data_IF_933663289493
#
_entry.id   IF_933663289493
#
_cell.length_a   1.000
_cell.length_b   1.000
_cell.length_c   1.000
_cell.angle_alpha   90.00
_cell.angle_beta   90.00
_cell.angle_gamma   90.00
#
_symmetry.space_group_name_H-M   'P 1'
#
loop_
_entity.id
_entity.type
_entity.pdbx_description
1 polymer ?
#
# COMPACT_ATOMS: atom_id res chain seq x y z
N UNK A 1 -34.18 -41.75 28.63
CA UNK A 1 -34.42 -40.70 28.13
C UNK A 1 -33.19 -40.15 27.92
N UNK A 2 -32.54 -39.93 26.92
CA UNK A 2 -31.14 -39.63 26.90
C UNK A 2 -30.79 -38.58 26.05
N UNK A 3 -30.59 -38.06 26.83
CA UNK A 3 -29.88 -36.41 26.75
C UNK A 3 -28.76 -36.17 25.84
N UNK A 4 -28.62 -36.29 24.51
CA UNK A 4 -28.02 -35.55 23.20
C UNK A 4 -27.62 -34.13 23.55
N UNK A 5 -27.07 -33.64 24.70
CA UNK A 5 -26.12 -32.29 24.02
C UNK A 5 -24.97 -32.48 23.12
N UNK A 6 -25.24 -32.33 21.69
CA UNK A 6 -24.31 -31.99 20.76
C UNK A 6 -24.00 -30.99 20.59
N UNK A 7 -23.69 -30.04 21.21
CA UNK A 7 -22.31 -28.77 21.28
C UNK A 7 -21.38 -28.71 19.96
N UNK A 8 -22.13 -28.45 18.57
CA UNK A 8 -21.69 -28.06 18.07
C UNK A 8 -20.17 -27.13 17.94
N UNK A 9 -19.08 -28.06 17.95
CA UNK A 9 -17.77 -27.50 18.12
C UNK A 9 -17.26 -26.80 16.75
N UNK A 10 -17.36 -25.17 17.14
CA UNK A 10 -17.27 -24.00 16.15
C UNK A 10 -15.13 -24.22 16.42
N UNK A 11 -14.91 -25.07 15.54
CA UNK A 11 -13.36 -24.89 15.32
C UNK A 11 -12.81 -23.28 14.95
N UNK A 12 -12.88 -22.76 15.74
CA UNK A 12 -12.24 -21.62 15.91
C UNK A 12 -11.06 -21.79 15.74
N UNK A 13 -9.80 -22.27 15.41
CA UNK A 13 -8.19 -22.22 14.80
C UNK A 13 -8.24 -20.34 15.62
N UNK A 14 -7.93 -20.51 16.80
CA UNK A 14 -7.38 -19.06 17.24
C UNK A 14 -5.86 -19.31 16.81
N UNK A 15 -5.39 -18.95 15.39
CA UNK A 15 -4.33 -19.02 15.55
C UNK A 15 -3.56 -17.94 16.01
N UNK A 16 -3.02 -18.07 16.93
CA UNK A 16 -2.25 -17.23 17.92
C UNK A 16 -0.75 -16.90 16.84
N UNK A 17 -0.50 -16.88 15.89
CA UNK A 17 0.59 -17.03 15.29
C UNK A 17 1.08 -15.45 14.81
N UNK A 18 2.51 -15.20 15.20
CA UNK A 18 3.41 -14.17 15.42
C UNK A 18 4.54 -14.41 13.98
N UNK A 19 4.10 -13.58 13.13
CA UNK A 19 5.04 -13.77 11.80
C UNK A 19 6.39 -12.81 12.03
N UNK A 20 7.02 -13.73 11.41
CA UNK A 20 8.65 -13.02 11.33
C UNK A 20 9.06 -12.51 10.14
N UNK A 21 8.18 -12.86 9.00
CA UNK A 21 8.22 -12.15 7.71
C UNK A 21 7.09 -11.33 6.74
N UNK A 22 7.18 -10.65 6.25
CA UNK A 22 6.15 -9.78 5.03
C UNK A 22 5.54 -10.92 4.63
N UNK A 23 6.27 -11.96 4.24
CA UNK A 23 6.09 -13.03 2.94
C UNK A 23 5.27 -14.06 3.77
N UNK A 24 5.44 -13.95 5.26
CA UNK A 24 4.32 -15.32 5.97
C UNK A 24 3.03 -14.94 6.11
N UNK A 25 2.77 -13.37 6.51
CA UNK A 25 1.74 -13.20 6.76
C UNK A 25 0.82 -12.72 5.64
N UNK A 26 1.60 -12.32 4.46
CA UNK A 26 0.76 -12.13 3.17
C UNK A 26 0.27 -13.72 2.90
N UNK A 27 0.74 -14.45 2.86
CA UNK A 27 1.11 -16.02 2.24
C UNK A 27 -0.54 -16.42 3.53
N UNK A 28 -0.17 -16.32 4.71
CA UNK A 28 -1.46 -16.76 4.99
C UNK A 28 -2.95 -16.02 5.04
N UNK A 29 -2.95 -14.32 4.63
CA UNK A 29 -4.08 -13.69 4.70
C UNK A 29 -4.44 -14.25 3.45
N UNK A 30 -3.65 -14.45 2.33
CA UNK A 30 -4.22 -14.97 1.04
C UNK A 30 -4.59 -16.33 0.99
N UNK A 31 -3.92 -17.30 2.00
CA UNK A 31 -4.71 -19.10 2.17
C UNK A 31 -6.17 -18.32 2.88
N UNK A 32 -6.26 -17.92 3.67
CA UNK A 32 -7.38 -17.71 4.33
C UNK A 32 -8.45 -16.79 3.69
N UNK A 33 -8.12 -16.34 2.36
CA UNK A 33 -9.04 -15.70 1.39
C UNK A 33 -9.97 -16.78 0.67
N UNK A 34 -11.02 -16.11 0.91
CA UNK A 34 -11.88 -16.42 -1.00
C UNK A 34 -11.67 -16.18 -2.24
N UNK A 35 -10.50 -16.09 -2.46
CA UNK A 35 -9.59 -15.61 -3.78
C UNK A 35 -9.93 -17.23 -4.54
N UNK A 36 -10.74 -16.86 -5.70
CA UNK A 36 -11.12 -17.89 -6.40
C UNK A 36 -9.54 -18.46 -7.26
N UNK A 37 -8.71 -18.31 -7.18
CA UNK A 37 -7.40 -18.86 -8.19
C UNK A 37 -7.30 -20.01 -6.71
N UNK A 38 -6.99 -19.63 -5.37
CA UNK A 38 -7.04 -21.40 -4.33
C UNK A 38 -8.14 -22.04 -4.69
N UNK A 39 -9.37 -22.44 -5.08
CA UNK A 39 -10.55 -22.94 -5.32
C UNK A 39 -10.28 -23.84 -6.71
N UNK A 40 -9.73 -22.88 -7.44
CA UNK A 40 -10.07 -23.64 -8.86
C UNK A 40 -8.53 -24.43 -9.65
N UNK A 41 -7.12 -23.90 -8.48
CA UNK A 41 -6.04 -24.69 -8.91
C UNK A 41 -5.43 -25.44 -7.75
N UNK A 42 -4.91 -26.59 -7.78
CA UNK A 42 -4.00 -27.58 -7.29
C UNK A 42 -3.04 -26.68 -7.09
N UNK A 43 -2.30 -26.61 -5.88
CA UNK A 43 -1.20 -26.45 -5.47
C UNK A 43 -0.87 -24.80 -6.00
N UNK A 44 -1.63 -24.10 -5.73
CA UNK A 44 -1.32 -22.10 -6.10
C UNK A 44 -0.08 -22.36 -5.53
N UNK A 45 1.23 -21.67 -5.74
CA UNK A 45 1.89 -21.08 -5.03
C UNK A 45 1.70 -19.56 -4.91
N UNK A 46 2.31 -18.84 -3.82
CA UNK A 46 2.12 -17.45 -3.46
C UNK A 46 2.91 -16.70 -3.00
N UNK A 47 3.26 -15.57 -4.14
CA UNK A 47 4.35 -14.35 -3.97
C UNK A 47 4.59 -12.99 -3.98
N UNK A 48 4.80 -12.16 -3.11
CA UNK A 48 5.07 -11.15 -3.44
C UNK A 48 5.75 -10.72 -4.44
N UNK A 49 5.06 -10.34 -5.93
CA UNK A 49 5.46 -9.46 -6.93
C UNK A 49 5.78 -7.91 -6.64
N UNK A 50 5.05 -7.03 -5.98
CA UNK A 50 5.67 -5.67 -5.79
C UNK A 50 5.20 -5.47 -4.29
N UNK A 51 5.92 -4.43 -4.25
CA UNK A 51 5.63 -4.20 -2.40
C UNK A 51 6.12 -2.60 -2.58
N UNK A 52 4.95 -2.08 -1.99
CA UNK A 52 4.99 -0.26 -2.11
C UNK A 52 4.96 0.32 -0.81
N UNK A 53 4.97 1.71 -0.41
CA UNK A 53 4.20 2.14 0.78
C UNK A 53 2.82 1.88 0.67
N UNK A 54 2.11 2.03 -0.25
CA UNK A 54 0.59 1.66 0.00
C UNK A 54 -0.10 0.08 -0.12
N UNK A 55 0.63 -0.87 -1.01
CA UNK A 55 0.00 -1.77 -1.06
C UNK A 55 1.22 -2.99 -1.30
N UNK A 56 0.84 -3.96 -1.08
CA UNK A 56 1.42 -5.63 -1.31
C UNK A 56 0.66 -5.94 -2.77
N UNK A 57 1.13 -5.75 -3.81
CA UNK A 57 0.99 -6.74 -5.53
C UNK A 57 1.41 -8.13 -4.66
N UNK A 58 0.34 -8.84 -5.50
CA UNK A 58 0.79 -10.83 -5.05
C UNK A 58 0.35 -11.18 -6.22
N UNK A 59 1.16 -12.19 -6.09
CA UNK A 59 1.29 -13.34 -7.58
C UNK A 59 0.84 -14.40 -7.50
N UNK A 60 -0.20 -15.14 -7.68
CA UNK A 60 -0.75 -16.70 -7.46
C UNK A 60 -0.48 -17.48 -8.39
N UNK A 61 0.28 -18.37 -8.23
CA UNK A 61 1.13 -19.05 -9.75
C UNK A 61 0.85 -20.60 -9.39
N UNK A 62 1.10 -21.39 -10.73
CA UNK A 62 1.05 -22.87 -10.38
C UNK A 62 2.45 -23.43 -11.00
N UNK A 63 3.08 -24.19 -10.74
CA UNK A 63 3.73 -25.02 -11.32
C UNK A 63 3.59 -25.96 -11.92
N UNK A 64 4.34 -26.26 -13.11
CA UNK A 64 3.70 -27.53 -14.55
C UNK A 64 5.05 -28.13 -14.55
N UNK A 65 4.96 -29.61 -14.59
CA UNK A 65 6.30 -29.81 -15.61
C UNK A 65 6.03 -30.12 -16.94
N UNK A 66 7.09 -29.37 -17.14
CA UNK A 66 7.40 -29.67 -19.07
C UNK A 66 8.38 -31.03 -19.39
N UNK A 67 8.02 -31.74 -19.67
CA UNK A 67 8.81 -33.20 -19.86
C UNK A 67 8.37 -33.75 -21.32
N UNK A 68 8.86 -33.17 -22.25
CA UNK A 68 9.37 -34.75 -22.85
C UNK A 68 10.45 -34.38 -23.61
N UNK A 69 11.61 -35.52 -23.22
CA UNK A 69 12.94 -35.66 -23.66
C UNK A 69 14.16 -34.12 -23.61
N UNK A 70 14.84 -34.42 -22.41
CA UNK A 70 16.10 -34.33 -21.84
C UNK A 70 16.18 -34.49 -20.31
N UNK A 71 17.48 -34.80 -19.66
CA UNK A 71 17.91 -34.87 -18.23
C UNK A 71 17.56 -34.29 -17.38
N UNK A 72 16.66 -32.87 -17.77
CA UNK A 72 16.44 -31.49 -16.74
C UNK A 72 15.25 -31.16 -16.92
N UNK A 73 14.57 -31.65 -16.09
CA UNK A 73 13.21 -31.02 -15.31
C UNK A 73 13.14 -29.32 -15.73
N UNK A 74 12.69 -29.09 -16.75
CA UNK A 74 11.59 -27.57 -16.92
C UNK A 74 10.73 -27.64 -16.36
N UNK A 75 10.50 -27.00 -15.05
CA UNK A 75 8.97 -26.16 -14.46
C UNK A 75 8.70 -25.02 -15.27
N UNK A 76 7.73 -24.95 -15.75
CA UNK A 76 7.31 -23.82 -16.02
C UNK A 76 6.24 -23.15 -15.11
N UNK A 77 6.61 -21.70 -14.16
CA UNK A 77 5.22 -21.20 -13.44
C UNK A 77 4.25 -20.63 -14.47
N UNK A 78 3.39 -20.61 -14.17
CA UNK A 78 2.24 -19.90 -14.70
C UNK A 78 1.17 -19.42 -13.71
N UNK A 79 1.53 -17.53 -13.99
CA UNK A 79 0.79 -16.67 -13.11
C UNK A 79 -1.03 -17.04 -13.44
N UNK A 80 -1.94 -17.38 -12.04
CA UNK A 80 -3.31 -17.69 -11.91
C UNK A 80 -4.22 -16.65 -11.33
N UNK A 81 -3.37 -15.67 -10.80
CA UNK A 81 -3.93 -14.55 -10.43
C UNK A 81 -2.93 -13.77 -9.61
N UNK A 82 -4.01 -12.86 -9.35
CA UNK A 82 -3.04 -11.48 -9.21
C UNK A 82 -4.29 -10.57 -8.07
N UNK A 83 -3.44 -10.11 -6.81
CA UNK A 83 -4.35 -9.63 -5.68
C UNK A 83 -3.51 -8.54 -4.90
N UNK A 84 -4.04 -7.68 -4.58
CA UNK A 84 -3.82 -6.29 -3.96
C UNK A 84 -4.24 -6.45 -2.51
N UNK A 85 -3.03 -6.14 -1.73
CA UNK A 85 -3.71 -5.91 -0.23
C UNK A 85 -2.91 -4.81 0.24
N UNK A 86 -4.08 -4.02 0.76
CA UNK A 86 -4.03 -2.40 1.60
C UNK A 86 -3.55 -2.37 2.93
N UNK A 87 -2.65 -2.68 4.01
CA UNK A 87 -2.36 -2.89 4.90
C UNK A 87 -3.44 -2.12 5.90
N UNK A 88 -3.03 -0.71 5.68
CA UNK A 88 -3.61 0.24 6.09
C UNK A 88 -5.03 0.49 5.85
N UNK A 89 -6.19 0.32 5.18
CA UNK A 89 -7.09 -0.39 4.50
C UNK A 89 -7.88 -1.56 4.98
N UNK A 90 -6.95 -2.31 5.00
CA UNK A 90 -6.86 -4.01 5.25
C UNK A 90 -8.04 -4.45 4.29
N UNK A 91 -8.03 -3.76 3.31
CA UNK A 91 -8.39 -4.63 1.89
C UNK A 91 -8.01 -5.58 1.74
N UNK A 92 -8.74 -6.06 1.14
CA UNK A 92 -7.63 -7.24 -0.07
C UNK A 92 -8.58 -7.40 -1.43
N UNK A 93 -7.65 -7.19 -2.28
CA UNK A 93 -8.73 -7.34 -3.76
C UNK A 93 -8.19 -8.33 -4.85
N UNK A 94 -8.83 -8.63 -5.50
CA UNK A 94 -8.78 -9.73 -6.94
C UNK A 94 -8.92 -8.62 -7.88
N UNK A 95 -7.60 -8.69 -8.80
CA UNK A 95 -7.36 -8.03 -9.86
C UNK A 95 -7.32 -8.86 -11.43
N UNK A 96 -7.47 -9.86 -10.95
CA UNK A 96 -6.97 -10.96 -12.13
C UNK A 96 -7.65 -10.90 -13.50
N UNK A 97 -9.25 -10.89 -13.56
CA UNK A 97 -9.87 -10.60 -14.67
C UNK A 97 -10.59 -8.88 -15.12
N UNK A 98 -10.31 -8.14 -14.20
CA UNK A 98 -10.46 -6.60 -14.43
C UNK A 98 -9.78 -5.97 -13.17
N UNK A 99 -8.48 -5.15 -13.19
CA UNK A 99 -7.86 -4.55 -12.81
C UNK A 99 -8.67 -3.17 -12.33
N UNK A 100 -9.64 -2.72 -13.25
CA UNK A 100 -10.15 -1.06 -13.22
C UNK A 100 -11.65 -1.53 -12.17
N UNK A 101 -11.93 -2.44 -11.88
CA UNK A 101 -12.74 -3.16 -11.44
C UNK A 101 -12.71 -4.28 -10.31
N UNK A 102 -12.14 -4.18 -9.26
CA UNK A 102 -11.35 -5.16 -8.93
C UNK A 102 -12.82 -5.86 -7.63
N UNK A 103 -12.49 -7.57 -7.16
CA UNK A 103 -13.06 -7.62 -6.36
C UNK A 103 -13.10 -7.60 -5.10
N UNK A 104 -13.32 -7.41 -4.18
CA UNK A 104 -13.44 -7.24 -2.69
C UNK A 104 -13.13 -8.39 -1.99
N UNK A 105 -11.98 -9.38 -1.24
CA UNK A 105 -11.95 -10.36 -1.06
C UNK A 105 -12.28 -10.58 0.58
N UNK A 106 -12.68 -11.62 0.73
CA UNK A 106 -13.15 -12.21 2.78
C UNK A 106 -11.68 -12.54 2.81
N UNK A 107 -11.34 -12.54 3.82
CA UNK A 107 -10.04 -13.26 4.51
C UNK A 107 -9.93 -13.38 6.26
N UNK A 108 -9.69 -14.13 7.27
CA UNK A 108 -9.55 -13.90 8.23
C UNK A 108 -8.61 -13.36 9.06
N UNK A 109 -9.56 -11.99 9.39
CA UNK A 109 -9.14 -10.61 10.11
C UNK A 109 -8.28 -10.76 11.17
N UNK A 110 -8.61 -11.81 11.91
CA UNK A 110 -8.06 -12.03 13.14
C UNK A 110 -6.13 -12.02 12.66
N UNK A 111 -5.84 -12.34 11.53
CA UNK A 111 -4.50 -12.72 11.19
C UNK A 111 -3.96 -10.76 11.46
N UNK A 112 -4.46 -9.94 11.07
CA UNK A 112 -4.29 -8.44 11.72
C UNK A 112 -4.63 -8.01 13.24
N UNK A 113 -5.12 -8.69 13.94
CA UNK A 113 -5.21 -8.05 14.93
C UNK A 113 -4.24 -8.13 16.03
N UNK A 114 -3.49 -9.06 15.95
CA UNK A 114 -1.78 -9.56 16.54
C UNK A 114 -0.89 -9.00 15.74
N UNK A 115 -0.77 -8.92 14.84
CA UNK A 115 0.23 -8.61 13.97
C UNK A 115 0.36 -7.10 13.42
N UNK A 116 1.44 -6.30 13.52
CA UNK A 116 1.63 -5.07 12.55
C UNK A 116 1.89 -5.10 11.37
N UNK A 117 1.29 -5.67 10.39
CA UNK A 117 1.13 -5.83 9.06
C UNK A 117 2.20 -5.01 7.74
N UNK A 118 1.88 -3.29 8.56
CA UNK A 118 2.55 -2.49 7.68
C UNK A 118 3.88 -2.70 8.27
N UNK A 119 4.33 -3.01 9.66
CA UNK A 119 5.50 -2.96 10.07
C UNK A 119 6.02 -3.88 9.37
N UNK A 120 6.00 -4.97 10.02
CA UNK A 120 6.13 -6.36 8.74
C UNK A 120 6.38 -6.15 7.44
N UNK A 121 5.79 -5.54 6.61
CA UNK A 121 5.84 -5.02 5.28
C UNK A 121 7.05 -4.01 4.67
N UNK A 122 7.79 -3.72 6.14
CA UNK A 122 8.16 -1.99 5.62
C UNK A 122 7.08 -1.15 5.29
N UNK A 123 5.74 -1.27 5.15
CA UNK A 123 4.87 -0.16 5.35
C UNK A 123 4.81 1.06 6.00
N UNK A 124 5.05 1.69 5.61
CA UNK A 124 5.65 2.90 6.71
C UNK A 124 3.87 3.72 6.94
N UNK A 125 3.78 2.99 8.41
CA UNK A 125 2.59 3.18 9.05
C UNK A 125 2.66 4.73 9.37
N UNK A 126 1.56 5.98 8.79
CA UNK A 126 1.57 7.17 9.38
C UNK A 126 1.04 7.41 10.78
N UNK A 127 1.62 6.17 11.17
CA UNK A 127 0.97 6.24 12.87
C UNK A 127 1.98 7.88 13.57
N UNK A 128 1.69 8.27 13.88
CA UNK A 128 1.62 9.91 15.38
C UNK A 128 1.45 9.24 16.03
N UNK A 129 3.16 8.67 16.83
CA UNK A 129 3.71 8.74 18.16
C UNK A 129 4.90 9.36 18.10
N UNK A 130 4.51 10.69 17.66
CA UNK A 130 6.05 11.25 18.38
C UNK A 130 5.00 12.28 19.79
N UNK A 131 5.67 12.01 20.46
CA UNK A 131 4.81 12.74 22.56
C UNK A 131 5.45 13.88 22.38
N UNK A 132 4.48 14.61 21.76
CA UNK A 132 4.04 16.37 21.40
C UNK A 132 2.87 16.07 20.20
N UNK A 133 1.42 16.27 21.41
CA UNK A 133 0.69 17.26 21.31
C UNK A 133 0.12 17.55 19.81
N UNK A 134 0.45 16.96 18.32
CA UNK A 134 0.22 16.72 17.32
C UNK A 134 -0.28 16.02 16.44
N UNK A 135 -2.26 16.05 16.55
CA UNK A 135 -3.00 15.24 15.85
C UNK A 135 -3.13 15.19 14.42
N UNK A 136 -2.73 14.25 13.61
CA UNK A 136 -2.73 14.52 11.86
C UNK A 136 -4.09 13.96 11.45
N UNK A 137 -4.97 14.75 10.81
CA UNK A 137 -6.18 14.14 10.41
C UNK A 137 -5.82 14.22 8.38
N UNK A 138 -6.33 13.09 7.92
CA UNK A 138 -6.08 13.41 6.40
C UNK A 138 -7.35 12.86 6.02
N UNK A 139 -8.21 13.69 5.10
CA UNK A 139 -9.13 13.48 3.97
C UNK A 139 -8.82 13.46 2.74
N UNK A 140 -9.12 12.36 2.21
CA UNK A 140 -9.08 12.29 1.11
C UNK A 140 -10.35 12.79 -0.20
N UNK A 141 -10.58 12.95 -0.95
CA UNK A 141 -11.72 12.95 -2.12
C UNK A 141 -11.52 12.69 -3.33
N UNK A 142 -11.97 11.28 -3.82
CA UNK A 142 -11.96 11.21 -4.84
C UNK A 142 -12.59 12.17 -6.14
N UNK A 143 -12.23 12.62 -7.20
CA UNK A 143 -13.00 13.37 -8.45
C UNK A 143 -13.27 12.83 -9.53
N UNK A 144 -12.88 11.44 -9.95
CA UNK A 144 -13.13 10.38 -10.39
C UNK A 144 -12.22 9.71 -10.13
N UNK A 145 -11.97 7.98 -11.24
CA UNK A 145 -11.22 6.89 -11.05
C UNK A 145 -10.08 7.08 -11.22
N UNK A 146 -9.48 8.58 -11.64
CA UNK A 146 -8.64 8.78 -12.18
C UNK A 146 -7.28 10.18 -11.59
N UNK A 147 -8.42 10.49 -10.66
CA UNK A 147 -7.82 11.57 -9.95
C UNK A 147 -8.60 11.85 -8.39
N UNK A 148 -7.98 11.95 -7.48
CA UNK A 148 -7.90 11.88 -5.98
C UNK A 148 -6.98 13.27 -5.65
N UNK A 149 -7.88 13.74 -4.44
CA UNK A 149 -7.32 14.93 -3.73
C UNK A 149 -7.35 14.41 -2.18
N UNK A 150 -5.92 14.35 -1.90
CA UNK A 150 -5.80 13.90 -0.65
C UNK A 150 -5.03 15.11 0.52
N UNK A 151 -5.75 15.94 1.77
CA UNK A 151 -5.30 16.93 2.47
C UNK A 151 -4.83 16.18 3.69
N UNK A 152 -3.99 16.56 4.30
CA UNK A 152 -3.63 15.95 5.47
C UNK A 152 -3.05 17.48 6.70
N UNK A 153 -4.02 17.28 7.64
CA UNK A 153 -4.08 18.52 8.74
C UNK A 153 -3.20 18.01 9.43
N UNK A 154 -2.11 18.94 10.17
CA UNK A 154 -1.32 18.82 11.40
C UNK A 154 -1.51 19.51 12.39
N UNK A 155 -1.92 19.44 13.31
CA UNK A 155 -2.36 20.15 14.61
C UNK A 155 -1.01 20.77 15.09
N UNK A 156 -0.58 21.94 15.38
CA UNK A 156 0.20 22.61 16.01
C UNK A 156 1.74 22.18 15.54
N UNK A 157 1.82 22.54 14.27
CA UNK A 157 2.69 22.02 13.01
C UNK A 157 2.98 23.14 11.98
N UNK A 158 4.28 23.77 12.23
CA UNK A 158 4.27 24.93 11.30
C UNK A 158 5.57 25.26 10.44
N UNK A 159 6.13 24.04 10.79
CA UNK A 159 7.71 23.93 10.28
C UNK A 159 7.94 23.32 8.78
N UNK A 160 7.62 23.65 7.26
CA UNK A 160 7.79 23.55 6.25
C UNK A 160 8.62 22.45 6.13
N UNK A 161 9.94 22.23 6.46
CA UNK A 161 10.52 21.25 6.69
C UNK A 161 10.32 19.61 7.13
N UNK A 162 10.07 20.30 8.08
CA UNK A 162 9.40 19.10 8.76
C UNK A 162 7.88 18.49 7.69
N UNK A 163 6.96 19.60 7.41
CA UNK A 163 6.52 18.87 6.85
C UNK A 163 6.36 18.66 5.38
N UNK A 164 7.95 18.65 4.40
CA UNK A 164 8.11 18.37 3.32
C UNK A 164 9.07 16.90 4.02
N UNK A 165 9.20 16.97 5.07
CA UNK A 165 9.78 15.42 5.38
C UNK A 165 8.98 14.59 5.14
N UNK A 166 7.44 14.32 5.52
CA UNK A 166 6.32 14.07 5.77
C UNK A 166 6.24 13.41 4.21
N UNK A 167 6.26 14.29 3.30
CA UNK A 167 5.98 13.82 1.79
C UNK A 167 7.29 12.71 1.17
N UNK A 168 8.73 13.89 0.98
CA UNK A 168 9.92 13.48 0.73
C UNK A 168 10.54 11.91 1.42
N UNK A 169 9.42 11.13 2.05
CA UNK A 169 10.02 9.82 2.79
C UNK A 169 8.70 8.85 1.83
N UNK A 170 7.84 9.37 0.85
CA UNK A 170 6.89 8.69 0.54
C UNK A 170 7.07 8.31 -0.94
N UNK A 171 8.26 9.05 -1.55
CA UNK A 171 8.14 8.69 -2.83
C UNK A 171 9.48 8.00 -3.27
N UNK A 172 10.20 6.90 -4.24
CA UNK A 172 10.81 6.67 -4.18
C UNK A 172 12.75 7.24 -4.30
N UNK A 173 13.62 6.62 -3.75
CA UNK A 173 14.89 7.17 -3.24
C UNK A 173 15.19 8.04 -4.73
N UNK A 174 15.43 9.35 -4.64
CA UNK A 174 15.67 10.44 -5.56
C UNK A 174 13.89 10.78 -6.62
N UNK A 175 13.22 10.60 -5.95
CA UNK A 175 12.12 10.94 -7.17
C UNK A 175 11.91 12.68 -6.31
N UNK A 176 12.58 13.18 -5.44
CA UNK A 176 12.06 14.32 -4.81
C UNK A 176 13.52 14.97 -3.69
N UNK A 177 13.87 16.09 -3.85
CA UNK A 177 14.84 16.74 -3.23
C UNK A 177 14.55 15.55 -1.57
N UNK A 178 15.65 15.39 -1.39
CA UNK A 178 16.10 14.80 0.33
C UNK A 178 15.83 15.97 1.48
N UNK A 179 15.94 17.50 0.68
CA UNK A 179 15.23 18.46 1.82
C UNK A 179 14.68 19.58 1.24
N UNK A 180 14.06 20.30 1.48
CA UNK A 180 13.41 21.19 0.86
C UNK A 180 14.37 22.42 0.79
N UNK A 181 14.09 23.17 -0.86
CA UNK A 181 15.22 23.85 -1.41
C UNK A 181 14.57 25.21 -0.95
N UNK A 182 16.01 26.22 -0.69
CA UNK A 182 15.44 27.32 0.05
C UNK A 182 14.85 28.55 -0.88
N UNK A 183 15.09 28.60 -2.66
CA UNK A 183 14.53 29.14 -3.38
C UNK A 183 13.85 28.29 -4.71
N UNK A 184 13.14 28.91 -5.56
CA UNK A 184 12.52 28.27 -6.53
C UNK A 184 13.24 27.41 -7.16
N UNK A 185 12.91 25.68 -7.47
CA UNK A 185 14.21 25.08 -8.14
C UNK A 185 13.58 23.83 -9.07
N UNK A 186 14.06 23.51 -10.00
CA UNK A 186 13.76 22.68 -11.15
C UNK A 186 14.95 21.39 -10.56
N UNK A 187 14.21 20.23 -10.73
CA UNK A 187 15.02 19.05 -10.57
C UNK A 187 14.57 17.99 -11.45
N UNK A 188 14.92 17.27 -11.92
CA UNK A 188 14.75 15.95 -13.03
C UNK A 188 15.56 14.99 -12.86
N UNK A 189 14.60 13.84 -12.83
CA UNK A 189 15.26 12.35 -12.54
C UNK A 189 15.27 11.57 -13.61
N UNK A 190 15.63 10.14 -14.09
CA UNK A 190 14.93 9.39 -14.59
C UNK A 190 13.40 8.91 -14.74
N UNK A 191 13.46 9.09 -13.55
CA UNK A 191 11.92 8.12 -13.58
C UNK A 191 10.71 9.61 -13.13
N UNK A 192 11.33 10.68 -12.45
CA UNK A 192 10.48 12.09 -12.58
C UNK A 192 11.01 12.83 -13.86
N UNK A 193 10.46 12.86 -14.94
CA UNK A 193 10.95 13.67 -15.66
C UNK A 193 11.30 15.02 -16.04
N UNK A 194 10.06 15.99 -14.72
CA UNK A 194 10.63 17.20 -14.25
C UNK A 194 10.03 17.56 -13.27
N UNK A 195 10.31 18.20 -11.75
CA UNK A 195 9.80 17.97 -10.50
C UNK A 195 10.30 19.70 -10.40
N UNK A 196 9.10 20.79 -10.11
CA UNK A 196 9.38 22.02 -9.89
C UNK A 196 8.79 22.46 -8.48
N UNK A 197 9.80 23.18 -7.93
CA UNK A 197 9.63 23.66 -6.52
C UNK A 197 9.53 25.30 -6.80
N UNK A 198 8.13 25.42 -5.96
CA UNK A 198 7.71 27.11 -5.92
C UNK A 198 7.77 27.35 -4.53
N UNK A 199 8.84 28.34 -3.57
CA UNK A 199 9.10 28.56 -2.67
C UNK A 199 8.79 29.78 -2.45
N UNK A 200 7.23 30.18 -1.56
CA UNK A 200 6.82 31.37 -1.23
C UNK A 200 6.62 31.20 0.42
N UNK A 201 6.87 31.82 0.62
CA UNK A 201 6.69 32.24 2.67
C UNK A 201 5.53 31.69 3.43
N UNK A 202 4.67 31.27 2.54
CA UNK A 202 3.31 30.86 3.04
C UNK A 202 2.59 29.56 2.13
N UNK A 203 3.43 29.47 1.28
CA UNK A 203 2.78 28.29 0.37
C UNK A 203 4.37 27.73 -0.40
N UNK A 204 4.34 26.16 0.01
CA UNK A 204 5.06 25.68 -1.02
C UNK A 204 4.65 24.86 -2.44
N UNK A 205 4.83 24.95 -3.45
CA UNK A 205 4.32 24.41 -4.75
C UNK A 205 5.26 22.78 -5.38
N UNK A 206 5.05 22.69 -5.00
CA UNK A 206 5.90 21.40 -5.98
C UNK A 206 4.76 20.14 -7.19
N UNK A 207 5.12 20.33 -8.15
CA UNK A 207 4.38 20.01 -9.36
C UNK A 207 5.57 18.80 -9.81
N UNK A 208 4.93 17.87 -9.57
CA UNK A 208 5.59 16.51 -10.81
C UNK A 208 4.96 15.92 -11.79
N UNK A 209 5.53 15.85 -12.94
CA UNK A 209 5.13 15.70 -13.93
C UNK A 209 5.98 14.22 -14.11
N UNK A 210 5.08 13.08 -14.61
CA UNK A 210 5.45 12.01 -14.98
C UNK A 210 4.59 11.39 -16.01
N UNK A 211 5.15 10.19 -16.70
CA UNK A 211 4.20 9.80 -17.86
C UNK A 211 2.95 9.00 -17.44
N UNK A 212 2.72 8.67 -15.98
CA UNK A 212 1.23 8.41 -15.68
C UNK A 212 0.42 9.51 -15.49
N UNK A 213 1.12 10.87 -15.38
CA UNK A 213 0.69 11.65 -15.02
C UNK A 213 1.12 12.56 -13.93
N UNK A 214 0.15 13.94 -13.85
CA UNK A 214 1.10 14.91 -13.18
C UNK A 214 0.41 14.74 -11.42
N UNK A 215 1.26 15.14 -10.66
CA UNK A 215 1.11 15.45 -8.93
C UNK A 215 1.27 16.78 -8.72
N UNK A 216 0.37 17.47 -8.03
CA UNK A 216 0.50 18.69 -7.69
C UNK A 216 0.69 18.56 -5.56
N UNK A 217 1.81 19.05 -5.34
CA UNK A 217 1.91 19.26 -3.90
C UNK A 217 2.05 20.44 -3.48
N UNK A 218 0.86 20.85 -2.07
CA UNK A 218 1.19 21.82 -1.50
C UNK A 218 1.48 21.69 -0.37
N UNK A 219 2.55 22.66 0.63
CA UNK A 219 2.54 22.62 1.53
C UNK A 219 2.05 24.53 2.10
N UNK A 220 1.23 24.30 3.42
CA UNK A 220 0.99 25.80 3.67
C UNK A 220 0.52 24.90 5.35
N UNK A 221 0.45 27.03 5.88
CA UNK A 221 -0.05 27.02 7.40
C UNK A 221 -1.19 27.81 7.62
N UNK A 222 -2.03 27.21 8.74
CA UNK A 222 -3.32 28.48 8.91
C UNK A 222 -3.31 28.29 10.22
N UNK A 223 -3.56 29.24 10.95
CA UNK A 223 -3.12 29.51 12.12
C UNK A 223 -2.23 28.96 13.15
N UNK A 224 -2.60 27.69 13.59
CA UNK A 224 -2.00 26.84 14.51
C UNK A 224 -1.37 25.08 13.14
N UNK A 225 -2.15 25.25 12.05
CA UNK A 225 -2.45 24.27 11.64
C UNK A 225 -1.31 24.51 10.69
N UNK A 226 -0.56 22.96 10.18
CA UNK A 226 0.09 22.98 9.01
C UNK A 226 -0.95 21.64 7.98
N UNK A 227 -0.72 21.88 6.91
CA UNK A 227 -1.58 21.61 5.80
C UNK A 227 -0.64 21.16 4.71
N UNK A 228 -0.94 19.51 4.53
CA UNK A 228 -0.42 19.21 3.19
C UNK A 228 -1.68 18.71 2.10
N UNK A 229 -1.23 18.97 1.38
CA UNK A 229 -2.53 18.73 0.08
C UNK A 229 -1.47 18.20 -1.17
N UNK A 230 -2.41 17.03 -2.16
CA UNK A 230 -2.04 16.28 -2.86
C UNK A 230 -2.94 15.81 -3.52
N UNK A 231 -2.78 16.71 -4.99
CA UNK A 231 -3.88 16.36 -6.53
C UNK A 231 -2.87 15.59 -7.21
N UNK A 232 -3.72 14.23 -7.25
CA UNK A 232 -3.49 13.35 -8.46
C UNK A 232 -3.93 13.58 -9.61
N UNK A 233 -3.71 14.16 -10.83
CA UNK A 233 -4.61 13.46 -11.56
C UNK A 233 -3.66 12.86 -13.07
N UNK A 234 -4.35 11.51 -13.98
CA UNK A 234 -3.57 11.02 -14.33
C UNK A 234 -4.47 11.21 -15.89
N UNK A 235 -3.82 11.76 -16.51
CA UNK A 235 -3.77 11.83 -17.92
C UNK A 235 -4.60 10.69 -18.62
#
# INVERSE_FOLDING_TARGET
MLVNNQTVQEKGIQNNKIYKSCEEAIIDIVKSSNALALKNFKNTEIRINTLTSEKVSIELYVSNDILESSAEKKVAENSVGWLEFFPLTKKLQDITNDPENPELLKYDIIILEKNDISKLCGLVEINSNNTNKNSIKCYRKENNNYSFKEICEYSGVKDFNFLYSQIAGKFQQDDLLKALPKKDTIYSTLSTPEVKYSIKKDLITINITSEGGNTVLKIYETKDKGFIEATKSID
#
